data_IF_763551932167
#
_entry.id   IF_763551932167
#
_cell.length_a   1.000
_cell.length_b   1.000
_cell.length_c   1.000
_cell.angle_alpha   90.00
_cell.angle_beta   90.00
_cell.angle_gamma   90.00
#
_symmetry.space_group_name_H-M   'P 1'
#
loop_
_entity.id
_entity.type
_entity.pdbx_description
1 polymer ?
#
# COMPACT_ATOMS: atom_id res chain seq x y z
N UNK A 1 -9.36 5.46 -29.73
CA UNK A 1 -9.47 4.64 -28.62
C UNK A 1 -8.21 5.20 -28.20
N UNK A 2 -8.42 6.30 -26.90
CA UNK A 2 -7.08 6.91 -26.40
C UNK A 2 -6.32 5.64 -25.19
N UNK A 3 -5.42 5.11 -25.53
CA UNK A 3 -4.42 4.07 -24.67
C UNK A 3 -4.96 4.65 -23.31
N UNK A 4 -5.39 3.63 -22.93
CA UNK A 4 -5.14 3.95 -21.36
C UNK A 4 -3.87 4.00 -20.92
N UNK A 5 -3.55 5.05 -20.37
CA UNK A 5 -2.09 5.25 -19.61
C UNK A 5 -2.19 4.00 -18.71
N UNK A 6 -0.93 2.69 -18.51
CA UNK A 6 -0.46 2.17 -17.43
C UNK A 6 -0.46 2.69 -16.17
N UNK A 7 -0.88 2.17 -15.04
CA UNK A 7 -0.40 2.27 -13.83
C UNK A 7 0.84 2.58 -13.31
N UNK A 8 1.42 3.72 -12.98
CA UNK A 8 2.50 3.72 -12.34
C UNK A 8 2.77 2.86 -10.85
N UNK A 9 3.58 1.83 -10.70
CA UNK A 9 3.56 1.65 -9.49
C UNK A 9 4.91 1.51 -8.70
N UNK A 10 5.24 2.71 -7.66
CA UNK A 10 6.14 2.63 -6.92
C UNK A 10 6.49 1.71 -5.58
N UNK A 11 7.02 0.55 -5.49
CA UNK A 11 7.23 -0.43 -4.29
C UNK A 11 8.69 0.59 -3.44
N UNK A 12 8.01 1.78 -2.22
CA UNK A 12 9.29 1.74 -1.88
C UNK A 12 9.67 0.92 -0.34
N UNK A 13 10.97 0.26 -0.17
CA UNK A 13 11.12 -0.74 0.35
C UNK A 13 13.14 -0.43 1.30
N UNK A 14 12.81 -1.17 2.50
CA UNK A 14 14.21 -1.14 3.42
C UNK A 14 14.89 -3.03 3.12
N UNK A 15 14.45 -3.20 2.27
CA UNK A 15 14.81 -5.17 1.87
C UNK A 15 15.14 -5.76 3.57
N UNK A 16 13.87 -5.26 4.12
CA UNK A 16 13.51 -6.29 5.48
C UNK A 16 12.60 -7.18 5.46
N UNK A 17 12.49 -8.38 6.42
CA UNK A 17 11.23 -9.20 6.37
C UNK A 17 10.29 -9.09 5.53
N UNK A 18 9.65 -7.90 5.21
CA UNK A 18 8.13 -7.27 4.45
C UNK A 18 8.59 -7.57 3.08
N UNK A 19 9.72 -7.27 2.89
CA UNK A 19 9.89 -6.89 1.23
C UNK A 19 9.87 -7.21 0.08
N UNK A 20 9.67 -8.70 0.11
CA UNK A 20 9.59 -10.04 -0.30
C UNK A 20 7.38 -10.05 -0.65
N UNK A 21 6.59 -9.60 0.10
CA UNK A 21 5.66 -9.96 0.63
C UNK A 21 4.93 -8.48 -0.31
N UNK A 22 5.52 -7.50 0.47
CA UNK A 22 4.83 -6.24 -0.09
C UNK A 22 5.47 -5.75 -2.35
N UNK A 23 6.43 -6.61 -2.79
CA UNK A 23 6.81 -7.10 -3.67
C UNK A 23 5.06 -8.01 -4.63
N UNK A 24 5.13 -8.75 -3.89
CA UNK A 24 4.35 -9.73 -4.55
C UNK A 24 2.92 -9.07 -4.40
N UNK A 25 2.88 -8.57 -3.18
CA UNK A 25 1.54 -8.31 -3.51
C UNK A 25 1.41 -6.59 -4.45
N UNK A 26 2.42 -6.11 -4.99
CA UNK A 26 2.34 -5.09 -5.75
C UNK A 26 1.99 -5.44 -7.45
N UNK A 27 2.60 -7.08 -6.99
CA UNK A 27 2.80 -7.52 -8.40
C UNK A 27 1.21 -8.11 -9.43
N UNK A 28 0.60 -8.50 -7.91
CA UNK A 28 -0.74 -8.90 -8.01
C UNK A 28 -1.57 -7.16 -8.10
N UNK A 29 -1.25 -6.58 -7.53
CA UNK A 29 -1.95 -4.73 -7.43
C UNK A 29 -1.74 -4.94 -9.36
N UNK A 30 -0.43 -5.08 -9.56
CA UNK A 30 -0.13 -4.44 -10.78
C UNK A 30 -0.97 -5.66 -12.58
N UNK A 31 -1.31 -6.65 -11.98
CA UNK A 31 -2.03 -7.58 -13.05
C UNK A 31 -3.62 -7.47 -13.02
N UNK A 32 -3.96 -6.60 -11.59
CA UNK A 32 -5.33 -6.45 -11.65
C UNK A 32 -5.52 -5.15 -12.30
N UNK A 33 -4.96 -4.10 -12.23
CA UNK A 33 -5.01 -2.76 -12.92
C UNK A 33 -4.24 -2.74 -14.04
N UNK A 34 -3.61 -3.35 -14.87
CA UNK A 34 -3.00 -3.19 -15.71
C UNK A 34 -1.95 -1.87 -15.45
N UNK A 35 -1.01 -2.63 -14.66
CA UNK A 35 0.04 -1.33 -14.53
C UNK A 35 1.63 -1.84 -14.25
N UNK A 36 2.36 -1.11 -14.12
CA UNK A 36 3.93 -1.24 -14.02
C UNK A 36 4.46 -1.20 -12.95
N UNK A 37 5.63 -1.98 -12.63
CA UNK A 37 6.01 -2.43 -11.07
C UNK A 37 7.45 -1.56 -11.17
N UNK A 38 7.72 -0.65 -10.40
CA UNK A 38 9.14 0.00 -10.35
C UNK A 38 9.81 -0.57 -8.70
N UNK A 39 10.74 -0.62 -8.15
CA UNK A 39 11.32 -1.58 -6.50
C UNK A 39 12.31 -0.61 -6.00
N UNK A 40 11.94 0.47 -5.09
CA UNK A 40 12.88 1.41 -5.02
C UNK A 40 13.40 1.24 -3.67
N UNK A 41 14.31 1.15 -3.55
CA UNK A 41 15.27 1.05 -2.09
C UNK A 41 16.27 2.28 -1.91
N UNK A 42 15.93 2.49 -0.68
CA UNK A 42 17.15 3.47 0.19
C UNK A 42 17.49 2.85 1.57
N UNK A 43 18.86 3.17 1.48
CA UNK A 43 19.48 2.73 2.65
C UNK A 43 20.44 4.34 3.70
N UNK A 44 20.65 4.16 4.67
CA UNK A 44 20.88 4.74 5.28
C UNK A 44 22.79 4.98 4.99
N UNK A 45 23.56 5.99 5.18
CA UNK A 45 24.80 5.91 4.79
C UNK A 45 25.51 5.19 5.93
N UNK A 46 25.28 5.49 7.35
CA UNK A 46 25.01 5.33 8.43
C UNK A 46 25.12 3.45 8.91
N UNK A 47 24.30 2.76 8.21
CA UNK A 47 24.03 1.78 7.75
C UNK A 47 25.39 0.45 7.07
N UNK A 48 26.50 1.32 6.68
CA UNK A 48 27.27 1.35 5.53
C UNK A 48 28.83 1.43 5.83
N UNK A 49 28.80 2.46 6.45
CA UNK A 49 30.64 2.82 7.46
C UNK A 49 30.13 2.91 9.03
N UNK A 50 31.14 2.00 9.15
CA UNK A 50 31.72 2.22 10.67
C UNK A 50 33.00 2.84 10.53
N UNK A 51 33.12 3.77 11.38
CA UNK A 51 34.53 4.63 11.69
C UNK A 51 36.00 4.47 10.67
N UNK A 52 36.01 4.98 9.40
CA UNK A 52 36.76 4.43 8.33
C UNK A 52 37.12 5.85 7.94
N UNK A 53 39.11 6.23 7.21
CA UNK A 53 39.07 6.94 6.60
C UNK A 53 38.34 6.83 5.34
N UNK A 54 38.79 8.53 4.46
CA UNK A 54 37.65 8.36 3.46
C UNK A 54 37.84 7.61 2.20
N UNK A 55 39.30 7.33 2.08
CA UNK A 55 39.28 6.01 0.73
C UNK A 55 38.56 4.90 1.04
N UNK A 56 38.65 4.19 2.24
CA UNK A 56 38.15 2.97 3.00
C UNK A 56 36.72 3.51 2.19
N UNK A 57 36.39 4.33 2.89
CA UNK A 57 34.51 4.59 3.21
C UNK A 57 34.21 4.44 1.35
N UNK A 58 34.66 4.67 1.31
CA UNK A 58 34.16 4.96 -0.72
C UNK A 58 34.37 3.49 -1.59
N UNK A 59 35.36 2.82 -0.98
CA UNK A 59 35.51 1.61 -1.11
C UNK A 59 34.21 0.51 -0.53
N UNK A 60 34.05 0.70 0.46
CA UNK A 60 32.90 -0.11 1.33
C UNK A 60 31.45 0.57 0.82
N UNK A 61 31.26 1.38 0.16
CA UNK A 61 30.32 2.40 0.06
C UNK A 61 29.98 1.60 -1.71
N UNK A 62 30.78 1.68 -2.34
CA UNK A 62 31.09 0.81 -3.97
C UNK A 62 30.30 -0.63 -3.59
N UNK A 63 30.98 -1.43 -2.74
CA UNK A 63 30.79 -2.51 -2.38
C UNK A 63 29.40 -3.22 -2.04
N UNK A 64 29.33 -2.02 -0.99
CA UNK A 64 27.79 -2.19 -0.48
C UNK A 64 26.36 -1.89 -1.45
N UNK A 65 27.04 -1.00 -1.91
CA UNK A 65 26.09 -0.58 -3.38
C UNK A 65 25.61 -1.90 -4.62
N UNK A 66 26.37 -2.47 -5.20
CA UNK A 66 27.06 -3.98 -5.56
C UNK A 66 26.25 -5.23 -5.31
N UNK A 67 26.28 -4.97 -3.68
CA UNK A 67 25.50 -6.43 -2.67
C UNK A 67 24.22 -5.74 -2.50
N UNK A 68 24.10 -4.90 -2.24
CA UNK A 68 22.38 -4.20 -2.23
C UNK A 68 21.91 -4.32 -3.66
N UNK A 69 22.26 -4.27 -5.17
CA UNK A 69 21.80 -4.60 -5.92
C UNK A 69 21.46 -5.90 -5.94
N UNK A 70 22.26 -7.10 -5.70
CA UNK A 70 22.31 -8.45 -5.92
C UNK A 70 21.26 -9.03 -5.06
N UNK A 71 20.93 -7.98 -3.98
CA UNK A 71 20.20 -8.46 -3.02
C UNK A 71 18.41 -8.43 -3.52
N UNK A 72 18.11 -7.03 -3.91
CA UNK A 72 17.55 -6.94 -4.67
C UNK A 72 16.79 -7.71 -5.69
N UNK A 73 17.83 -8.19 -6.56
CA UNK A 73 17.19 -8.70 -7.89
C UNK A 73 17.03 -10.51 -7.26
N UNK A 74 17.80 -10.87 -6.01
CA UNK A 74 17.27 -11.94 -5.66
C UNK A 74 15.83 -12.43 -5.24
N UNK A 75 15.54 -11.06 -4.96
CA UNK A 75 13.85 -10.43 -4.61
C UNK A 75 12.62 -10.42 -6.09
N UNK A 76 13.21 -9.58 -6.84
CA UNK A 76 12.83 -9.40 -7.92
C UNK A 76 12.43 -9.92 -8.88
N UNK A 77 13.82 -10.83 -9.31
CA UNK A 77 13.74 -11.74 -10.48
C UNK A 77 12.99 -13.41 -10.41
N UNK A 78 12.43 -14.01 -9.11
CA UNK A 78 11.99 -14.94 -8.52
C UNK A 78 10.00 -14.04 -9.14
N UNK A 79 9.81 -13.21 -8.89
CA UNK A 79 8.71 -12.68 -8.66
C UNK A 79 8.22 -12.02 -10.16
N UNK A 80 9.10 -11.66 -10.60
CA UNK A 80 9.31 -10.97 -12.29
C UNK A 80 8.70 -12.21 -12.91
N UNK A 81 9.44 -13.40 -13.22
CA UNK A 81 9.07 -14.96 -13.57
C UNK A 81 7.35 -14.99 -13.22
N UNK A 82 7.61 -15.19 -12.15
CA UNK A 82 6.08 -15.72 -11.51
C UNK A 82 4.60 -14.94 -11.97
N UNK A 83 5.53 -13.66 -11.91
CA UNK A 83 3.86 -12.78 -12.19
C UNK A 83 3.89 -12.68 -13.95
N UNK A 84 5.20 -13.31 -14.54
CA UNK A 84 4.87 -12.60 -15.40
C UNK A 84 5.05 -11.22 -16.21
N UNK A 85 5.66 -10.72 -14.92
CA UNK A 85 5.76 -8.62 -15.51
C UNK A 85 6.93 -8.61 -15.13
N UNK A 86 7.63 -7.31 -16.05
CA UNK A 86 8.90 -6.57 -16.28
C UNK A 86 8.58 -5.65 -14.83
N UNK A 87 9.85 -6.10 -13.90
CA UNK A 87 9.48 -5.67 -12.32
C UNK A 87 11.07 -4.52 -13.01
N UNK A 88 11.43 -3.09 -12.82
CA UNK A 88 12.18 -1.99 -12.60
C UNK A 88 12.82 -1.89 -11.26
N UNK A 89 14.10 -2.23 -11.15
CA UNK A 89 14.39 -1.46 -9.61
C UNK A 89 15.60 -0.85 -9.71
N UNK A 90 15.45 0.09 -8.89
CA UNK A 90 16.86 1.27 -8.04
C UNK A 90 16.89 1.10 -6.63
N UNK A 91 18.48 1.51 -6.60
CA UNK A 91 18.21 1.82 -4.53
C UNK A 91 19.42 2.80 -4.77
N UNK A 92 19.51 3.05 -3.51
CA UNK A 92 20.04 4.77 -3.40
C UNK A 92 21.12 4.32 -2.15
N UNK A 93 22.02 5.34 -1.43
CA UNK A 93 22.29 5.66 0.07
C UNK A 93 21.93 7.29 -0.14
N UNK A 94 21.31 7.39 1.12
CA UNK A 94 21.06 8.87 1.40
C UNK A 94 20.24 9.07 2.79
N UNK A 95 19.52 10.20 2.87
CA UNK A 95 19.17 10.70 3.71
C UNK A 95 17.22 9.88 3.14
N UNK A 96 16.34 9.18 3.58
CA UNK A 96 15.89 8.18 3.27
C UNK A 96 14.20 8.98 2.48
N UNK A 97 14.12 10.28 3.61
CA UNK A 97 12.61 11.16 3.36
C UNK A 97 13.19 11.93 2.01
N UNK A 98 14.40 12.63 1.78
CA UNK A 98 14.98 13.48 1.10
C UNK A 98 15.02 12.76 -0.56
N UNK A 99 15.35 11.34 -0.26
CA UNK A 99 15.87 10.24 -2.03
C UNK A 99 14.15 9.67 -2.32
N UNK A 100 13.15 9.52 -0.98
CA UNK A 100 11.78 9.29 -1.66
C UNK A 100 11.61 10.10 -2.03
N UNK A 101 11.59 11.42 -1.99
CA UNK A 101 10.75 12.80 -1.98
C UNK A 101 10.93 12.98 -3.68
N UNK A 102 12.50 12.97 -3.72
CA UNK A 102 13.23 12.76 -5.46
C UNK A 102 12.54 12.10 -6.09
N UNK A 103 12.60 10.82 -5.32
CA UNK A 103 12.37 10.23 -6.41
C UNK A 103 10.94 10.03 -6.91
N UNK A 104 9.83 10.50 -6.03
CA UNK A 104 8.57 10.07 -6.25
C UNK A 104 8.56 11.51 -7.15
N UNK A 105 9.02 12.79 -7.26
CA UNK A 105 9.38 14.18 -7.79
C UNK A 105 9.51 13.57 -9.63
N UNK A 106 10.49 12.89 -9.34
CA UNK A 106 11.04 12.64 -11.08
C UNK A 106 10.22 11.50 -12.01
N UNK A 107 9.62 10.74 -11.15
CA UNK A 107 8.96 9.17 -11.88
C UNK A 107 7.33 9.26 -11.53
N UNK A 108 6.68 10.49 -10.98
CA UNK A 108 5.28 10.52 -10.58
C UNK A 108 4.76 9.47 -10.71
N UNK A 109 4.61 8.66 -9.66
CA UNK A 109 3.93 6.92 -9.50
C UNK A 109 2.61 7.82 -9.47
N UNK A 110 1.37 6.64 -9.86
CA UNK A 110 0.13 6.50 -9.66
C UNK A 110 -0.31 6.33 -8.26
N UNK A 111 0.92 5.50 -7.53
CA UNK A 111 0.57 4.36 -6.49
C UNK A 111 1.91 4.04 -6.09
N UNK A 112 1.70 4.57 -4.67
CA UNK A 112 2.84 3.78 -4.05
C UNK A 112 2.28 2.78 -2.98
N UNK A 113 3.48 1.68 -3.08
CA UNK A 113 3.16 0.82 -1.90
C UNK A 113 4.18 0.49 -0.72
N UNK A 114 3.68 0.33 0.11
CA UNK A 114 4.67 -0.05 1.29
C UNK A 114 4.31 -1.38 2.36
N UNK A 115 5.23 -2.12 2.62
CA UNK A 115 5.03 -2.44 3.74
C UNK A 115 4.40 -2.24 5.10
N UNK A 116 3.54 -3.11 5.84
CA UNK A 116 3.25 -2.35 7.06
C UNK A 116 4.02 -3.05 8.05
N UNK A 117 4.84 -2.01 8.83
CA UNK A 117 5.37 -1.90 9.70
C UNK A 117 4.87 -2.72 11.25
N UNK A 118 4.96 -3.23 11.58
CA UNK A 118 4.58 -3.52 13.18
C UNK A 118 5.15 -2.61 13.88
N UNK A 119 4.76 -1.42 14.69
CA UNK A 119 4.87 -0.81 15.61
C UNK A 119 4.88 -1.43 17.00
N UNK A 120 6.94 -1.74 17.10
CA UNK A 120 7.24 -2.48 18.28
C UNK A 120 7.08 -1.10 19.42
N UNK A 121 6.05 -0.70 20.74
CA UNK A 121 6.53 -0.08 21.48
C UNK A 121 6.85 1.42 21.06
N UNK A 122 5.71 2.24 22.39
CA UNK A 122 5.89 3.66 22.41
C UNK A 122 6.68 4.31 21.60
N UNK A 123 6.71 5.25 20.95
CA UNK A 123 7.45 6.23 21.23
C UNK A 123 8.76 6.60 20.66
N UNK A 124 9.73 5.84 20.01
CA UNK A 124 10.68 5.86 19.70
C UNK A 124 10.97 5.94 18.01
N UNK A 125 11.03 6.98 17.65
CA UNK A 125 11.80 7.43 16.33
C UNK A 125 12.28 6.60 15.56
N UNK A 126 11.13 5.34 15.02
CA UNK A 126 11.12 5.14 13.43
C UNK A 126 10.61 5.85 12.67
N UNK A 127 11.70 6.04 11.73
CA UNK A 127 11.29 6.85 10.52
C UNK A 127 9.96 7.10 9.94
N UNK A 128 8.76 7.68 10.12
CA UNK A 128 7.82 7.38 10.35
C UNK A 128 7.51 7.21 8.94
N UNK A 129 8.05 6.66 7.64
CA UNK A 129 7.54 6.72 5.95
C UNK A 129 6.25 6.61 5.46
N UNK A 130 5.49 5.87 6.19
CA UNK A 130 4.27 5.94 6.10
C UNK A 130 3.71 7.76 6.72
N UNK A 131 3.66 7.76 7.26
CA UNK A 131 3.45 8.81 7.83
C UNK A 131 4.01 10.29 6.37
N UNK A 132 4.91 10.15 6.28
CA UNK A 132 6.04 11.15 5.34
C UNK A 132 5.28 11.19 4.08
N UNK A 133 5.10 9.72 3.65
CA UNK A 133 4.28 9.34 2.43
C UNK A 133 3.13 10.24 2.23
N UNK A 134 2.43 9.91 3.19
CA UNK A 134 1.00 10.44 2.86
C UNK A 134 0.77 11.84 3.59
N UNK A 135 1.80 12.31 3.64
CA UNK A 135 1.83 13.64 3.67
C UNK A 135 2.10 14.81 2.40
N UNK A 136 3.18 14.00 1.44
CA UNK A 136 3.97 14.42 0.88
C UNK A 136 3.32 13.84 -0.66
N UNK A 137 2.11 12.91 -0.76
CA UNK A 137 1.98 11.95 -2.09
C UNK A 137 0.65 12.47 -1.69
N UNK A 138 -0.24 12.46 -2.79
CA UNK A 138 -1.82 12.65 -3.04
C UNK A 138 -1.85 11.76 -3.90
N UNK A 139 -1.53 10.69 -4.28
CA UNK A 139 -1.64 9.25 -5.65
C UNK A 139 -2.40 8.58 -4.00
N UNK A 140 -2.86 7.09 -5.00
CA UNK A 140 -2.80 6.09 -3.97
C UNK A 140 -1.76 5.42 -3.22
N UNK A 141 -2.12 5.26 -2.15
CA UNK A 141 -1.13 4.45 -1.22
C UNK A 141 -1.82 3.29 -0.90
N UNK A 142 -1.40 2.44 -0.81
CA UNK A 142 -1.21 1.21 -0.26
C UNK A 142 -0.36 0.45 0.36
N UNK A 143 -0.59 -0.04 1.97
CA UNK A 143 -0.37 -0.84 2.67
C UNK A 143 -0.16 -2.08 2.85
N UNK A 144 0.55 -2.52 2.63
CA UNK A 144 0.92 -4.41 2.53
C UNK A 144 0.79 -4.81 3.32
N UNK A 145 -0.14 -6.08 4.14
CA UNK A 145 0.04 -6.64 5.30
C UNK A 145 1.11 -8.09 4.65
N UNK A 146 2.05 -8.22 5.85
CA UNK A 146 3.07 -9.42 5.85
C UNK A 146 2.22 -10.69 6.27
N UNK A 147 1.50 -10.59 6.62
CA UNK A 147 0.86 -12.08 7.09
C UNK A 147 -0.71 -12.10 6.13
N UNK A 148 -0.86 -11.17 5.15
CA UNK A 148 -2.38 -11.61 4.32
C UNK A 148 -1.81 -11.11 3.00
N UNK A 149 -0.94 -11.23 2.16
CA UNK A 149 -0.02 -10.92 0.94
C UNK A 149 -2.02 -10.77 0.08
N UNK A 150 -1.60 -9.77 -0.47
CA UNK A 150 -2.41 -9.60 -1.51
C UNK A 150 -1.79 -10.64 -2.90
N UNK A 151 -3.00 -11.44 -3.49
CA UNK A 151 -3.12 -12.34 -4.52
C UNK A 151 -4.17 -12.15 -5.66
N UNK A 152 -3.64 -12.54 -6.46
CA UNK A 152 -4.62 -12.76 -7.91
C UNK A 152 -5.30 -14.50 -7.16
N UNK A 153 -6.14 -14.09 -7.25
CA UNK A 153 -6.88 -15.21 -6.65
C UNK A 153 -8.45 -14.71 -7.05
N UNK A 154 -9.60 -16.08 -7.55
CA UNK A 154 -10.86 -16.00 -7.72
C UNK A 154 -11.56 -15.46 -6.49
N UNK A 155 -10.97 -15.92 -5.22
CA UNK A 155 -11.55 -15.44 -3.91
C UNK A 155 -10.99 -13.52 -3.74
N UNK A 156 -10.81 -12.74 -4.43
CA UNK A 156 -10.59 -11.63 -4.29
C UNK A 156 -11.94 -10.81 -3.57
N UNK A 157 -12.22 -10.45 -2.45
CA UNK A 157 -12.99 -9.84 -1.31
C UNK A 157 -12.96 -8.59 -1.24
N UNK A 158 -13.01 -7.54 -1.65
CA UNK A 158 -13.00 -5.94 -1.56
C UNK A 158 -13.77 -5.14 -0.23
N UNK A 159 -13.33 -4.93 0.84
CA UNK A 159 -14.19 -4.03 1.61
C UNK A 159 -13.83 -3.00 1.24
N UNK A 160 -14.62 -1.47 1.34
CA UNK A 160 -14.68 -0.20 1.02
C UNK A 160 -15.53 0.32 3.08
N UNK A 161 -14.37 1.41 3.08
CA UNK A 161 -14.50 1.64 4.70
C UNK A 161 -15.21 3.22 3.93
N UNK A 162 -16.04 3.68 4.51
CA UNK A 162 -17.05 5.13 4.10
C UNK A 162 -16.57 5.56 2.64
N UNK A 163 -17.61 4.88 1.97
CA UNK A 163 -17.51 5.14 0.43
C UNK A 163 -17.50 6.86 0.46
N UNK A 164 -16.44 7.39 -0.62
CA UNK A 164 -16.74 8.75 -0.96
C UNK A 164 -17.28 8.85 -2.07
N UNK A 165 -18.53 9.89 -2.51
CA UNK A 165 -18.89 10.24 -3.16
C UNK A 165 -18.29 10.96 -4.96
N UNK A 166 -17.00 11.47 -3.96
CA UNK A 166 -15.86 12.31 -4.93
C UNK A 166 -14.53 11.92 -5.10
N UNK A 167 -14.39 10.49 -5.26
CA UNK A 167 -13.04 9.99 -4.93
C UNK A 167 -12.75 10.13 -6.32
N UNK A 168 -11.09 10.83 -6.65
CA UNK A 168 -10.37 10.96 -7.88
C UNK A 168 -10.45 9.76 -7.99
N UNK A 169 -10.20 8.37 -7.66
CA UNK A 169 -9.74 7.15 -7.61
C UNK A 169 -11.07 6.25 -8.06
N UNK A 170 -12.16 6.78 -8.49
CA UNK A 170 -13.11 5.72 -9.00
C UNK A 170 -12.58 5.06 -10.20
N UNK A 171 -12.00 5.36 -11.53
CA UNK A 171 -11.93 4.40 -12.35
C UNK A 171 -10.49 3.01 -11.80
N UNK A 172 -9.96 3.47 -10.84
CA UNK A 172 -8.76 2.37 -9.94
C UNK A 172 -9.87 1.67 -9.51
N UNK A 173 -10.58 2.00 -8.40
CA UNK A 173 -11.72 0.98 -7.74
C UNK A 173 -12.52 0.55 -8.09
N UNK A 174 -12.96 0.64 -9.74
CA UNK A 174 -13.95 -0.08 -10.32
C UNK A 174 -13.06 -0.96 -11.18
N UNK A 175 -11.44 -1.02 -11.69
CA UNK A 175 -10.74 -1.85 -12.42
C UNK A 175 -10.26 -2.92 -11.03
N UNK A 176 -10.45 -2.41 -10.03
CA UNK A 176 -10.56 -3.56 -8.73
C UNK A 176 -11.42 -4.56 -8.57
N UNK A 177 -12.76 -3.38 -8.52
CA UNK A 177 -13.73 -4.26 -8.41
C UNK A 177 -14.14 -5.11 -10.25
N UNK A 178 -13.99 -4.72 -10.62
CA UNK A 178 -14.11 -5.61 -12.52
C UNK A 178 -13.60 -7.16 -12.16
N UNK A 179 -12.36 -7.07 -11.39
CA UNK A 179 -11.53 -8.37 -11.31
C UNK A 179 -12.28 -9.12 -10.15
N UNK A 180 -12.60 -8.62 -9.35
CA UNK A 180 -13.27 -9.44 -7.64
C UNK A 180 -14.74 -10.06 -8.47
N UNK A 181 -14.51 -11.59 -8.43
CA UNK A 181 -15.95 -12.16 -9.06
C UNK A 181 -16.67 -12.43 -7.59
N UNK A 182 -16.62 -11.26 -6.80
CA UNK A 182 -17.81 -11.47 -5.35
C UNK A 182 -18.11 -9.56 -5.39
N UNK A 183 -19.16 -9.70 -4.82
CA UNK A 183 -19.88 -8.30 -4.24
C UNK A 183 -18.82 -7.57 -3.33
N UNK A 184 -18.44 -6.34 -3.52
CA UNK A 184 -17.87 -5.16 -2.65
C UNK A 184 -18.65 -5.16 -1.31
N UNK A 185 -18.28 -5.32 -0.44
CA UNK A 185 -18.94 -4.88 1.10
C UNK A 185 -18.48 -3.51 1.35
N UNK A 186 -19.36 -2.68 1.52
CA UNK A 186 -19.53 -1.51 2.11
C UNK A 186 -19.80 -1.61 3.45
N UNK A 187 -18.88 -0.97 4.10
CA UNK A 187 -19.19 -0.99 5.66
C UNK A 187 -19.23 0.18 5.85
N UNK A 188 -20.31 0.65 7.01
CA UNK A 188 -20.53 2.17 7.54
C UNK A 188 -20.66 2.16 8.75
N UNK A 189 -20.14 3.21 8.99
CA UNK A 189 -20.64 3.72 11.05
C UNK A 189 -21.99 4.48 10.76
N UNK A 190 -23.07 4.34 11.63
CA UNK A 190 -24.02 5.10 11.60
C UNK A 190 -24.28 5.24 13.47
N UNK A 191 -25.05 6.33 13.58
CA UNK A 191 -25.87 6.23 14.73
C UNK A 191 -27.47 6.36 14.24
N UNK A 192 -27.89 5.73 13.47
CA UNK A 192 -29.02 5.88 13.25
C UNK A 192 -29.30 4.61 12.07
N UNK A 193 -30.20 3.23 12.48
CA UNK A 193 -30.75 2.62 11.69
C UNK A 193 -31.46 3.03 10.17
N UNK A 194 -31.61 4.00 10.22
CA UNK A 194 -32.38 4.95 9.15
C UNK A 194 -31.15 5.24 7.96
N UNK A 195 -30.97 4.16 7.56
CA UNK A 195 -30.18 4.24 6.03
C UNK A 195 -30.66 4.79 5.13
N UNK A 196 -30.30 6.21 4.45
CA UNK A 196 -29.95 6.81 3.06
C UNK A 196 -29.65 5.47 2.05
N UNK A 197 -30.86 4.84 1.34
CA UNK A 197 -30.15 4.21 0.29
C UNK A 197 -29.00 4.88 -0.46
N UNK A 198 -28.03 5.43 -0.30
CA UNK A 198 -27.13 6.19 -1.24
C UNK A 198 -27.30 4.73 -2.70
N UNK A 199 -27.25 5.43 -3.57
CA UNK A 199 -26.90 4.61 -4.73
C UNK A 199 -25.53 4.40 -5.26
N UNK A 200 -25.35 2.87 -5.09
CA UNK A 200 -23.96 2.55 -5.61
C UNK A 200 -23.64 3.12 -6.52
N UNK A 201 -22.08 3.97 -6.61
CA UNK A 201 -21.41 4.15 -7.65
C UNK A 201 -20.56 2.80 -8.59
N UNK A 202 -20.96 2.00 -8.24
CA UNK A 202 -19.97 0.44 -8.57
C UNK A 202 -21.27 0.10 -9.39
N UNK A 203 -20.76 -0.39 -10.76
CA UNK A 203 -21.08 -1.36 -11.29
C UNK A 203 -21.81 -2.90 -10.92
N UNK A 204 -21.01 -2.76 -9.81
CA UNK A 204 -21.76 -4.17 -9.23
C UNK A 204 -22.39 -3.92 -7.80
N UNK A 205 -23.74 -3.93 -7.75
CA UNK A 205 -24.56 -3.89 -6.38
C UNK A 205 -23.30 -3.89 -5.52
N UNK A 206 -22.96 -3.86 -4.04
CA UNK A 206 -22.58 -3.91 -2.76
C UNK A 206 -22.94 -4.52 -2.37
N UNK A 207 -22.46 -5.11 -1.20
CA UNK A 207 -23.48 -5.58 -0.02
C UNK A 207 -23.08 -5.07 1.34
N UNK A 208 -24.02 -3.87 1.77
CA UNK A 208 -24.01 -3.42 2.79
C UNK A 208 -24.16 -3.67 4.31
N UNK A 209 -22.74 -3.27 4.59
CA UNK A 209 -23.04 -3.23 6.65
C UNK A 209 -23.02 -2.17 7.48
N UNK A 210 -23.62 -2.06 8.15
CA UNK A 210 -23.79 -0.96 9.32
C UNK A 210 -23.50 -1.24 10.74
N UNK A 211 -22.29 -0.74 11.24
CA UNK A 211 -21.99 -0.72 12.59
C UNK A 211 -22.36 0.79 13.19
N UNK A 212 -22.65 -0.03 14.40
CA UNK A 212 -23.00 1.26 15.51
C UNK A 212 -21.54 2.00 15.53
N UNK A 213 -22.19 3.29 15.77
CA UNK A 213 -20.97 4.53 16.07
C UNK A 213 -20.19 4.05 17.80
N UNK A 214 -19.14 4.05 18.10
CA UNK A 214 -18.97 3.81 19.16
C UNK A 214 -17.30 3.54 19.08
N UNK A 215 -16.66 3.23 20.17
CA UNK A 215 -15.31 3.50 20.26
C UNK A 215 -14.59 2.11 19.63
N UNK A 216 -15.34 0.87 19.55
CA UNK A 216 -14.86 -0.29 18.92
C UNK A 216 -15.63 -0.96 17.68
N UNK A 217 -16.11 0.67 17.24
CA UNK A 217 -16.74 0.64 15.66
C UNK A 217 -15.81 -0.23 14.55
N UNK A 218 -14.63 0.84 14.69
CA UNK A 218 -13.59 -0.14 13.75
C UNK A 218 -12.58 -1.14 13.94
N UNK A 219 -12.36 -1.56 15.23
CA UNK A 219 -12.29 -3.09 15.78
C UNK A 219 -13.54 -4.24 15.31
N UNK A 220 -14.39 -3.88 15.65
CA UNK A 220 -15.41 -4.72 14.94
C UNK A 220 -15.39 -5.09 13.52
N UNK A 221 -15.55 -3.93 12.84
CA UNK A 221 -14.97 -3.99 11.15
C UNK A 221 -14.03 -4.46 10.89
N UNK A 222 -13.27 -4.47 11.82
CA UNK A 222 -11.74 -5.21 11.11
C UNK A 222 -11.74 -6.86 11.50
N UNK A 223 -12.25 -7.27 12.43
CA UNK A 223 -12.76 -8.33 13.10
C UNK A 223 -13.98 -9.17 12.12
N UNK A 224 -14.66 -8.55 11.90
CA UNK A 224 -15.44 -8.96 10.77
C UNK A 224 -15.09 -9.08 9.36
N UNK A 225 -14.00 -8.29 8.93
CA UNK A 225 -13.50 -8.35 7.71
C UNK A 225 -12.63 -9.45 7.57
N UNK A 226 -12.01 -9.83 8.96
CA UNK A 226 -11.17 -11.02 8.82
C UNK A 226 -11.79 -12.30 8.78
N UNK A 227 -12.99 -12.40 9.49
CA UNK A 227 -14.11 -13.38 9.58
C UNK A 227 -14.75 -13.76 8.18
N UNK A 228 -14.98 -12.97 7.24
CA UNK A 228 -15.47 -12.72 6.15
C UNK A 228 -14.43 -12.69 4.94
N UNK A 229 -13.14 -12.94 5.18
CA UNK A 229 -12.05 -13.18 4.23
C UNK A 229 -12.00 -12.15 3.32
N UNK A 230 -12.40 -10.86 3.72
CA UNK A 230 -11.48 -9.66 3.02
C UNK A 230 -10.07 -9.72 3.02
N UNK A 231 -9.95 -9.77 1.95
CA UNK A 231 -8.18 -9.75 1.70
C UNK A 231 -7.53 -8.13 0.92
N UNK A 232 -8.62 -7.23 0.79
CA UNK A 232 -8.12 -6.46 0.34
C UNK A 232 -9.55 -4.85 1.04
N UNK A 233 -8.73 -4.41 1.85
CA UNK A 233 -10.01 -2.86 2.06
C UNK A 233 -9.66 -1.47 1.75
N UNK A 234 -10.70 -0.88 1.06
CA UNK A 234 -9.99 0.48 0.28
C UNK A 234 -10.64 1.65 1.69
N UNK A 235 -9.79 2.49 1.69
CA UNK A 235 -10.16 3.69 2.55
C UNK A 235 -9.78 4.81 2.10
N UNK A 236 -10.44 6.33 1.99
CA UNK A 236 -10.81 7.37 2.32
C UNK A 236 -9.92 7.68 2.75
N UNK A 237 -8.75 8.55 2.43
CA UNK A 237 -8.37 9.28 3.46
C UNK A 237 -8.51 11.13 3.88
N UNK A 238 -9.09 11.27 2.85
CA UNK A 238 -9.75 12.34 3.09
C UNK A 238 -11.15 12.97 3.98
N UNK A 239 -11.48 11.71 4.11
CA UNK A 239 -13.13 12.22 5.30
C UNK A 239 -12.30 11.95 6.55
N UNK A 240 -12.82 13.78 7.39
CA UNK A 240 -12.54 13.50 8.36
C UNK A 240 -13.81 13.36 9.63
N UNK A 241 -14.55 12.47 8.58
CA UNK A 241 -15.99 12.45 9.14
C UNK A 241 -16.32 10.99 10.84
N UNK A 242 -15.00 10.42 10.74
CA UNK A 242 -14.91 9.37 11.62
C UNK A 242 -14.30 9.45 12.67
N UNK A 243 -15.18 8.60 13.65
CA UNK A 243 -14.46 8.97 14.94
C UNK A 243 -13.08 7.69 15.30
N UNK A 244 -12.50 7.79 14.03
CA UNK A 244 -10.74 6.88 14.25
C UNK A 244 -10.07 7.85 13.31
N UNK A 245 -8.66 7.77 13.48
CA UNK A 245 -7.56 8.21 12.77
C UNK A 245 -7.35 7.07 11.69
N UNK A 246 -6.69 7.78 10.42
CA UNK A 246 -6.15 6.49 9.31
C UNK A 246 -4.79 5.57 10.52
N UNK A 247 -4.20 5.98 11.30
CA UNK A 247 -3.49 5.32 11.85
C UNK A 247 -3.71 4.26 12.60
N UNK A 248 -4.90 4.08 13.46
CA UNK A 248 -5.69 3.44 14.10
C UNK A 248 -6.35 2.15 13.01
N UNK A 249 -6.68 2.73 11.55
CA UNK A 249 -7.62 1.85 10.44
C UNK A 249 -5.77 0.76 10.16
N UNK A 250 -5.21 1.76 9.74
CA UNK A 250 -3.98 0.73 9.37
C UNK A 250 -3.66 -0.29 10.41
N UNK A 251 -3.69 0.22 11.67
CA UNK A 251 -3.29 -1.00 12.87
C UNK A 251 -4.22 -2.16 13.05
N UNK A 252 -5.21 -1.63 12.83
CA UNK A 252 -6.83 -2.35 13.10
C UNK A 252 -6.92 -4.14 11.64
N UNK A 253 -6.48 -3.63 11.21
CA UNK A 253 -6.92 -4.26 9.61
C UNK A 253 -6.03 -5.46 9.77
N UNK A 254 -5.92 -6.54 9.64
CA UNK A 254 -4.78 -7.51 9.02
C UNK A 254 -4.86 -7.94 7.73
N UNK A 255 -5.29 -7.12 6.73
CA UNK A 255 -5.20 -7.41 5.60
C UNK A 255 -4.75 -6.15 5.02
N UNK A 256 -4.55 -6.03 3.30
CA UNK A 256 -3.65 -5.09 2.84
C UNK A 256 -4.74 -3.93 2.50
N UNK A 257 -4.35 -2.94 2.85
CA UNK A 257 -5.23 -1.34 2.69
C UNK A 257 -5.23 -0.61 1.34
N UNK A 258 -5.59 -0.15 0.29
CA UNK A 258 -5.48 1.18 0.08
C UNK A 258 -6.35 1.83 0.40
N UNK A 259 -5.30 3.25 0.64
CA UNK A 259 -5.65 4.50 0.78
C UNK A 259 -5.96 5.29 -0.90
N UNK A 260 -6.96 5.83 -0.42
CA UNK A 260 -7.63 6.85 -1.50
C UNK A 260 -7.75 7.98 -1.01
N UNK A 261 -8.34 9.19 -2.21
CA UNK A 261 -8.04 10.86 -2.19
C UNK A 261 -9.48 10.98 -2.64
#
# INVERSE_FOLDING_TARGET
>A
MMEKSQYKILVVSDLKKSATATLRSSASLAKMIDGNVEFFCVKKPTDIVEKENQLSAIRTINQKYNITGKEIEKIVKPISETYNLAIKYNHTFGNLKNEIRNYISIHEPDVIVLGKRKSKILGILGDNITDFILKIFDGIVMIVSEKNELTISDQLSIGILNESKQSKSKDFIESLISVSKTPPKVFKISEDSNLEKNSSYFSTKPIEYVFEKGANALQNIANYSAKSKTNLVLLDRNKNQNNYTLKEAINNFNCSLILTN
#
